data_IF_035068301668
#
_entry.id   IF_035068301668
#
_cell.length_a   1.000
_cell.length_b   1.000
_cell.length_c   1.000
_cell.angle_alpha   90.00
_cell.angle_beta   90.00
_cell.angle_gamma   90.00
#
_symmetry.space_group_name_H-M   'P 1'
#
loop_
_entity.id
_entity.type
_entity.pdbx_description
1 polymer ?
#
# COMPACT_ATOMS: atom_id res chain seq x y z
N UNK A 1 -3.79 -31.00 5.16
CA UNK A 1 -4.70 -29.22 5.00
C UNK A 1 -4.93 -29.40 6.39
N UNK A 2 -4.39 -28.41 6.66
CA UNK A 2 -5.26 -27.63 8.31
C UNK A 2 -6.55 -27.50 8.93
N UNK A 3 -6.58 -26.91 10.39
CA UNK A 3 -7.74 -26.49 10.23
C UNK A 3 -8.08 -25.58 9.88
N UNK A 4 -7.71 -24.66 9.50
CA UNK A 4 -7.63 -22.95 9.11
C UNK A 4 -8.16 -22.98 7.47
N UNK A 5 -7.36 -23.81 6.82
CA UNK A 5 -7.88 -24.17 5.49
C UNK A 5 -9.04 -24.68 5.33
N UNK A 6 -9.80 -25.51 6.35
CA UNK A 6 -10.86 -26.65 6.36
C UNK A 6 -12.10 -25.34 6.73
N UNK A 7 -12.31 -24.31 7.61
CA UNK A 7 -12.77 -23.88 8.08
C UNK A 7 -12.93 -22.43 7.50
N UNK A 8 -11.87 -22.46 6.40
CA UNK A 8 -11.95 -20.96 5.47
C UNK A 8 -13.15 -20.59 5.29
N UNK A 9 -13.52 -19.47 5.06
CA UNK A 9 -14.81 -18.62 4.50
C UNK A 9 -14.99 -18.78 3.30
N UNK A 10 -14.15 -18.69 2.54
CA UNK A 10 -13.30 -18.41 1.25
C UNK A 10 -12.65 -19.95 0.33
N UNK A 11 -13.40 -20.76 -0.62
CA UNK A 11 -12.56 -21.65 -0.91
C UNK A 11 -10.78 -20.94 -1.77
N UNK A 12 -11.11 -19.98 -1.72
CA UNK A 12 -9.59 -19.45 -2.53
C UNK A 12 -8.82 -19.27 -1.10
N UNK A 13 -9.33 -19.16 0.35
CA UNK A 13 -8.45 -19.08 1.09
C UNK A 13 -8.00 -20.13 1.67
N UNK A 14 -9.19 -21.28 1.69
CA UNK A 14 -9.08 -22.94 1.80
C UNK A 14 -8.58 -23.74 1.23
N UNK A 15 -9.42 -24.07 0.28
CA UNK A 15 -8.88 -25.39 -0.68
C UNK A 15 -8.30 -25.38 -1.69
N UNK A 16 -8.24 -23.68 -2.27
CA UNK A 16 -7.25 -23.16 -3.77
C UNK A 16 -6.01 -22.19 -3.02
N UNK A 17 -6.08 -22.09 -1.38
CA UNK A 17 -4.88 -21.29 -0.95
C UNK A 17 -3.42 -21.50 -1.61
N UNK A 18 -3.05 -22.42 -1.95
CA UNK A 18 -2.23 -22.69 -2.21
C UNK A 18 -1.82 -22.54 -4.20
N UNK A 19 -3.06 -22.30 -4.75
CA UNK A 19 -2.91 -21.61 -5.96
C UNK A 19 -3.17 -20.16 -5.94
N UNK A 20 -3.57 -19.51 -5.01
CA UNK A 20 -3.65 -17.80 -5.08
C UNK A 20 -2.34 -17.20 -4.31
N UNK A 21 -1.41 -17.91 -4.14
CA UNK A 21 0.05 -17.65 -3.39
C UNK A 21 0.53 -16.23 -4.56
N UNK A 22 0.84 -16.22 -5.61
CA UNK A 22 1.23 -14.81 -6.14
C UNK A 22 0.27 -13.71 -6.17
N UNK A 23 -0.78 -13.65 -5.62
CA UNK A 23 -1.89 -12.79 -5.15
C UNK A 23 -1.92 -12.22 -4.24
N UNK A 24 -1.30 -12.97 -2.90
CA UNK A 24 -1.31 -12.58 -2.17
C UNK A 24 -0.66 -11.36 -1.18
N UNK A 25 0.39 -10.74 -1.70
CA UNK A 25 1.49 -9.66 -1.69
C UNK A 25 0.26 -8.46 -2.19
N UNK A 26 -0.65 -8.79 -3.50
CA UNK A 26 -0.80 -7.66 -4.39
C UNK A 26 -2.41 -7.58 -3.65
N UNK A 27 -2.88 -8.74 -3.28
CA UNK A 27 -4.78 -8.09 -2.77
C UNK A 27 -4.80 -8.91 -1.81
N UNK A 28 -4.61 -9.02 -0.51
CA UNK A 28 -4.74 -9.44 0.90
C UNK A 28 -4.66 -7.68 1.65
N UNK A 29 -5.55 -8.08 2.45
CA UNK A 29 -4.81 -6.91 3.45
C UNK A 29 -2.90 -6.20 3.65
N UNK A 30 -2.59 -7.33 3.83
CA UNK A 30 -1.16 -6.50 3.12
C UNK A 30 -1.27 -5.61 2.14
N UNK A 31 -1.82 -6.86 1.26
CA UNK A 31 -1.39 -5.61 -0.09
C UNK A 31 -2.26 -4.47 0.17
N UNK A 32 -3.32 -4.21 0.35
CA UNK A 32 -4.11 -2.77 0.66
C UNK A 32 -3.31 -1.77 1.38
N UNK A 33 -2.51 -2.19 2.82
CA UNK A 33 -2.32 -1.36 3.34
C UNK A 33 -0.64 -1.13 2.96
N UNK A 34 -0.16 -1.95 2.18
CA UNK A 34 0.79 -1.62 0.96
C UNK A 34 0.64 -0.05 0.55
N UNK A 35 -0.46 -0.92 -0.21
CA UNK A 35 -0.85 0.26 -1.28
C UNK A 35 -1.56 1.41 -0.98
N UNK A 36 -1.95 1.69 0.62
CA UNK A 36 -2.27 3.03 0.86
C UNK A 36 -1.25 4.09 1.56
N UNK A 37 -0.34 3.23 2.07
CA UNK A 37 1.44 3.67 2.86
C UNK A 37 1.87 4.11 1.06
N UNK A 38 1.94 3.56 -0.12
CA UNK A 38 2.82 4.10 -0.94
C UNK A 38 1.66 5.53 -1.75
N UNK A 39 0.29 5.48 -1.78
CA UNK A 39 -0.74 6.33 -2.07
C UNK A 39 -0.23 7.45 -0.98
N UNK A 40 -0.32 7.58 -0.03
CA UNK A 40 0.02 8.46 0.95
C UNK A 40 1.59 9.13 0.87
N UNK A 41 2.59 8.43 0.46
CA UNK A 41 3.91 9.05 0.32
C UNK A 41 4.17 9.33 -0.57
N UNK A 42 3.38 9.35 -2.00
CA UNK A 42 3.66 9.28 -3.38
C UNK A 42 2.66 11.00 -3.21
N UNK A 43 1.16 11.35 -2.61
CA UNK A 43 1.00 12.02 -2.24
C UNK A 43 0.93 13.31 -2.02
N UNK A 44 2.31 13.13 -0.86
CA UNK A 44 2.82 13.99 -0.21
C UNK A 44 4.00 14.62 -0.80
N UNK A 45 5.08 13.79 -1.62
CA UNK A 45 5.42 14.00 -2.79
C UNK A 45 4.96 14.54 -3.71
N UNK A 46 3.86 14.54 -4.21
CA UNK A 46 3.56 14.90 -5.30
C UNK A 46 3.14 16.92 -4.93
N UNK A 47 2.35 16.81 -4.18
CA UNK A 47 1.95 17.81 -3.25
C UNK A 47 3.59 19.16 -3.49
N UNK A 48 4.30 18.38 -2.87
CA UNK A 48 5.96 19.35 -2.57
C UNK A 48 6.42 19.78 -3.84
N UNK A 49 6.43 18.56 -4.84
CA UNK A 49 7.14 18.78 -6.03
C UNK A 49 6.55 19.23 -7.34
N UNK A 50 5.37 18.47 -7.49
CA UNK A 50 4.61 19.06 -8.85
C UNK A 50 3.77 19.84 -8.47
N UNK A 51 2.75 19.65 -7.41
CA UNK A 51 1.43 20.70 -7.23
C UNK A 51 2.33 22.38 -7.07
N UNK A 52 3.28 21.99 -6.18
CA UNK A 52 4.35 23.42 -5.87
C UNK A 52 3.56 24.15 -5.00
N UNK A 53 3.01 23.20 -3.71
CA UNK A 53 2.35 24.13 -2.80
C UNK A 53 3.25 25.26 -2.33
N UNK A 54 3.11 26.24 -2.02
CA UNK A 54 4.00 27.62 -1.40
C UNK A 54 4.63 26.87 -0.22
N UNK A 55 3.41 26.79 0.80
CA UNK A 55 4.19 26.02 2.01
C UNK A 55 4.82 24.85 2.33
N UNK A 56 5.04 24.07 1.06
CA UNK A 56 5.83 22.83 0.63
C UNK A 56 7.31 23.30 0.03
N UNK A 57 7.42 24.97 0.04
CA UNK A 57 8.47 25.31 -1.02
C UNK A 57 9.83 24.74 -0.25
N UNK A 58 10.42 24.32 0.82
CA UNK A 58 11.54 24.26 0.93
C UNK A 58 11.45 21.96 1.22
N UNK A 59 10.70 21.73 0.51
CA UNK A 59 10.48 20.39 0.86
C UNK A 59 11.10 19.89 -1.13
N UNK A 60 11.85 19.21 -0.52
CA UNK A 60 12.82 19.07 -2.12
C UNK A 60 13.18 17.54 -2.37
N UNK A 61 13.84 17.32 -3.16
CA UNK A 61 14.24 15.76 -3.47
C UNK A 61 14.52 15.17 -2.59
N UNK A 62 15.56 15.57 -1.66
CA UNK A 62 16.17 14.78 -0.49
C UNK A 62 14.92 14.55 0.35
N UNK A 63 13.82 14.79 0.31
CA UNK A 63 12.57 14.40 1.36
C UNK A 63 11.62 13.10 0.69
N UNK A 64 11.79 13.98 -0.03
CA UNK A 64 11.38 12.44 -1.86
C UNK A 64 11.72 11.25 -1.70
N UNK A 65 13.71 11.22 -1.59
CA UNK A 65 13.74 10.20 -1.24
C UNK A 65 13.92 9.21 -0.22
N UNK A 66 13.90 10.04 0.88
CA UNK A 66 13.25 10.10 2.39
C UNK A 66 12.57 9.33 2.24
N UNK A 67 11.33 9.51 1.96
CA UNK A 67 9.90 8.98 1.92
C UNK A 67 10.16 7.50 1.07
N UNK A 68 11.06 7.16 0.02
CA UNK A 68 11.30 5.66 -0.77
C UNK A 68 11.16 4.68 0.21
N UNK A 69 11.61 4.06 0.85
CA UNK A 69 11.70 2.98 1.86
C UNK A 69 10.09 2.84 2.41
N UNK A 70 8.99 3.91 2.12
CA UNK A 70 8.06 3.24 2.65
C UNK A 70 6.93 2.82 1.30
N UNK A 71 7.89 2.95 0.63
CA UNK A 71 7.21 2.34 -0.76
C UNK A 71 7.50 1.20 -1.47
N UNK A 72 9.18 1.10 -1.44
CA UNK A 72 10.23 0.03 -1.93
C UNK A 72 10.29 -0.94 -0.69
N UNK A 73 10.20 -0.82 0.31
CA UNK A 73 10.64 -1.36 1.50
C UNK A 73 9.86 -1.60 2.43
N UNK A 74 8.64 -1.80 2.18
CA UNK A 74 7.41 -2.26 2.95
C UNK A 74 7.36 -3.65 2.87
N UNK A 75 7.50 -3.85 4.64
CA UNK A 75 7.08 -5.12 4.44
C UNK A 75 5.94 -6.02 5.93
N UNK A 76 5.57 -6.89 5.95
CA UNK A 76 4.65 -7.51 6.85
C UNK A 76 4.70 -7.08 8.23
N UNK A 77 6.06 -6.39 9.28
CA UNK A 77 5.99 -6.70 10.29
C UNK A 77 5.97 -4.66 10.08
N UNK A 78 5.68 -3.97 9.16
CA UNK A 78 5.09 -2.90 9.24
C UNK A 78 3.39 -2.76 9.04
N UNK A 79 3.04 -3.51 8.60
CA UNK A 79 1.76 -3.81 8.24
C UNK A 79 0.96 -4.09 9.60
N UNK A 80 1.85 -5.25 10.43
CA UNK A 80 1.34 -5.71 11.61
C UNK A 80 1.40 -4.41 12.70
N UNK A 81 2.18 -3.32 12.43
CA UNK A 81 2.68 -1.59 13.44
C UNK A 81 1.08 -1.42 13.24
N UNK A 82 0.79 -0.95 11.59
CA UNK A 82 -0.29 -0.46 11.51
C UNK A 82 -1.71 -0.85 11.54
N UNK A 83 -1.88 -2.12 11.86
CA UNK A 83 -2.88 -3.06 12.26
C UNK A 83 -2.81 -2.48 13.81
N UNK A 84 -1.87 -2.82 14.38
CA UNK A 84 -1.43 -2.12 16.00
C UNK A 84 -2.54 -0.66 16.36
N UNK A 85 -1.93 -0.05 15.49
CA UNK A 85 -2.26 1.68 15.78
C UNK A 85 -3.68 1.78 15.45
N UNK A 86 -4.11 0.79 14.32
CA UNK A 86 -5.85 0.67 13.99
C UNK A 86 -6.66 0.27 15.12
N UNK A 87 -6.25 -0.73 16.08
CA UNK A 87 -7.01 -1.43 17.25
C UNK A 87 -7.03 0.00 18.51
N UNK A 88 -6.33 1.22 18.27
CA UNK A 88 -6.74 1.80 19.11
C UNK A 88 -7.54 3.22 18.63
N UNK A 89 -7.20 3.70 17.31
CA UNK A 89 -8.08 4.80 16.42
C UNK A 89 -8.80 3.87 16.00
N UNK A 90 -9.47 3.20 15.73
CA UNK A 90 -10.47 2.32 15.14
C UNK A 90 -10.68 2.64 13.89
N UNK A 91 -9.97 2.81 13.04
CA UNK A 91 -9.56 3.45 11.53
C UNK A 91 -8.51 3.09 11.07
N UNK A 92 -8.90 2.21 9.62
CA UNK A 92 -8.08 2.25 9.34
C UNK A 92 -6.65 2.55 8.49
N UNK A 93 -7.37 3.87 7.92
CA UNK A 93 -6.66 4.81 6.50
C UNK A 93 -6.19 5.70 7.49
N UNK A 94 -6.67 6.08 9.02
CA UNK A 94 -6.07 7.10 9.74
C UNK A 94 -4.72 6.32 10.49
N UNK A 95 -5.31 4.74 10.73
CA UNK A 95 -3.48 4.22 11.25
C UNK A 95 -2.44 4.23 10.73
N UNK A 96 -2.49 4.37 8.80
CA UNK A 96 -1.83 4.16 7.87
C UNK A 96 -1.04 5.73 8.13
N UNK A 97 -1.94 6.90 8.22
CA UNK A 97 -1.38 8.26 8.61
C UNK A 97 -0.95 8.54 9.66
N UNK A 98 -0.88 8.12 10.83
CA UNK A 98 0.14 7.84 11.85
C UNK A 98 1.11 7.28 11.90
N UNK A 99 1.69 5.77 11.38
CA UNK A 99 2.41 5.11 10.83
C UNK A 99 3.26 6.30 9.80
N UNK A 100 3.03 6.83 8.85
CA UNK A 100 3.99 7.82 8.39
C UNK A 100 4.30 8.77 9.32
N UNK A 101 3.48 9.45 9.72
CA UNK A 101 3.92 10.63 10.84
C UNK A 101 4.94 10.03 11.97
N UNK A 102 5.18 8.90 12.14
CA UNK A 102 6.14 8.07 13.44
C UNK A 102 7.18 8.03 12.24
N UNK A 103 7.19 7.50 11.33
CA UNK A 103 7.76 7.15 10.27
C UNK A 103 9.02 8.42 10.23
N UNK A 104 8.01 9.47 9.85
CA UNK A 104 8.80 11.03 9.29
C UNK A 104 9.29 11.05 11.15
N UNK A 105 8.45 11.23 11.97
CA UNK A 105 9.45 11.51 13.15
C UNK A 105 10.52 11.15 13.93
N UNK A 106 11.10 9.69 13.39
CA UNK A 106 11.86 8.63 13.24
C UNK A 106 13.03 9.59 12.49
N UNK A 107 12.99 9.56 11.74
CA UNK A 107 13.94 10.24 10.39
C UNK A 107 14.82 11.14 11.02
N UNK A 108 13.87 12.06 12.15
CA UNK A 108 14.89 13.42 12.18
C UNK A 108 15.07 14.84 11.41
N UNK A 109 14.44 14.41 10.14
CA UNK A 109 14.62 15.60 9.05
C UNK A 109 14.15 16.58 9.68
N UNK A 110 14.91 17.92 9.94
CA UNK A 110 13.52 18.83 10.09
C UNK A 110 12.71 19.53 9.36
N UNK A 111 12.82 19.05 7.90
CA UNK A 111 12.07 19.44 7.09
C UNK A 111 10.89 18.83 6.72
N UNK A 112 10.93 17.13 6.90
CA UNK A 112 9.96 16.44 6.75
C UNK A 112 8.93 16.56 8.38
N UNK A 113 9.59 16.73 9.52
CA UNK A 113 8.82 16.86 10.27
C UNK A 113 7.89 18.44 10.73
N UNK A 114 8.49 19.83 9.92
CA UNK A 114 8.11 20.29 10.00
C UNK A 114 6.53 20.80 9.17
N UNK A 115 6.61 19.53 7.94
CA UNK A 115 5.57 19.15 6.93
C UNK A 115 4.56 18.02 7.39
N UNK A 116 5.03 18.02 8.57
CA UNK A 116 4.31 16.56 8.96
C UNK A 116 3.04 16.72 8.76
N UNK A 117 1.75 17.85 9.06
CA UNK A 117 0.62 17.55 9.04
C UNK A 117 0.25 17.62 7.19
N UNK A 118 0.89 17.42 6.58
CA UNK A 118 0.25 17.49 4.97
C UNK A 118 0.09 15.90 4.51
N UNK A 119 0.68 14.93 5.64
CA UNK A 119 0.65 13.31 5.45
C UNK A 119 -1.33 13.76 5.27
N UNK A 120 -1.76 13.08 4.61
CA UNK A 120 -3.39 13.52 4.17
C UNK A 120 -3.88 14.09 3.99
N UNK A 121 -2.88 15.36 3.30
CA UNK A 121 -3.56 16.65 3.48
C UNK A 121 -4.40 16.57 1.94
N UNK A 122 -5.61 17.30 2.36
CA UNK A 122 -6.69 17.48 1.43
C UNK A 122 -7.40 16.33 0.71
N UNK A 123 -6.91 14.60 1.26
CA UNK A 123 -8.08 13.70 0.85
C UNK A 123 -8.76 13.37 1.95
N UNK A 124 -9.69 12.71 1.38
CA UNK A 124 -10.63 12.16 2.35
C UNK A 124 -10.30 10.16 2.52
N UNK A 125 -10.28 9.45 3.26
CA UNK A 125 -10.13 8.07 3.32
C UNK A 125 -10.67 7.34 1.81
N UNK A 126 -11.47 8.05 1.17
CA UNK A 126 -11.75 7.26 0.15
C UNK A 126 -10.89 7.39 -1.24
N UNK A 127 -10.77 9.21 -1.41
CA UNK A 127 -9.50 9.07 -2.19
C UNK A 127 -8.35 8.04 -1.81
N UNK A 128 -7.63 8.12 -0.73
CA UNK A 128 -6.87 6.62 -0.59
C UNK A 128 -7.13 5.35 -1.10
N UNK A 129 -8.14 5.00 -0.47
CA UNK A 129 -9.17 3.79 -0.95
C UNK A 129 -8.63 3.38 -2.33
N UNK A 130 -9.57 4.29 -3.09
CA UNK A 130 -9.78 4.04 -4.68
C UNK A 130 -8.35 4.36 -5.44
N UNK A 131 -7.52 4.87 -4.66
CA UNK A 131 -6.13 4.81 -5.58
C UNK A 131 -5.78 3.58 -5.04
N UNK A 132 -5.36 3.32 -4.01
CA UNK A 132 -5.00 1.54 -3.69
C UNK A 132 -5.85 0.30 -4.24
N UNK A 133 -6.76 0.47 -4.06
CA UNK A 133 -7.56 -0.47 -5.36
C UNK A 133 -7.58 -0.52 -6.96
N UNK A 134 -7.58 0.32 -7.05
CA UNK A 134 -6.63 0.89 -8.85
C UNK A 134 -5.37 0.04 -8.98
N UNK A 135 -4.40 0.68 -8.21
CA UNK A 135 -3.42 -0.25 -8.26
C UNK A 135 -3.25 -1.84 -7.79
N UNK A 136 -3.82 -2.03 -6.75
CA UNK A 136 -3.71 -3.43 -6.26
C UNK A 136 -4.25 -4.23 -7.40
N UNK A 137 -5.55 -3.59 -8.28
CA UNK A 137 -6.07 -4.40 -9.43
C UNK A 137 -5.46 -4.47 -10.54
N UNK A 138 -4.48 -3.18 -10.83
CA UNK A 138 -3.36 -2.78 -11.86
C UNK A 138 -2.43 -3.90 -12.05
N UNK A 139 -1.86 -3.94 -10.90
CA UNK A 139 -0.81 -5.01 -10.20
C UNK A 139 -0.86 -6.42 -10.40
N UNK A 140 -2.17 -6.69 -9.60
CA UNK A 140 -2.54 -7.95 -10.03
C UNK A 140 -3.02 -8.77 -11.22
N UNK A 141 -3.67 -7.86 -12.35
CA UNK A 141 -3.78 -7.85 -13.70
C UNK A 141 -2.63 -8.10 -14.31
N UNK A 142 -2.12 -7.40 -14.66
CA UNK A 142 -0.53 -7.07 -15.03
C UNK A 142 0.51 -7.92 -14.91
N UNK A 143 0.82 -8.59 -13.81
CA UNK A 143 1.75 -9.27 -12.89
C UNK A 143 1.13 -10.75 -12.86
N UNK A 144 0.15 -10.92 -12.83
CA UNK A 144 -0.68 -12.40 -12.36
C UNK A 144 -1.51 -12.98 -13.63
N UNK A 145 -2.44 -12.20 -13.79
CA UNK A 145 -4.01 -12.67 -14.04
C UNK A 145 -3.55 -12.49 -15.59
N UNK A 146 -3.20 -12.05 -16.00
CA UNK A 146 -3.24 -11.49 -17.94
C UNK A 146 -2.06 -12.59 -18.04
N UNK A 147 -1.01 -12.68 -17.94
CA UNK A 147 0.31 -13.77 -17.91
C UNK A 147 -0.52 -14.77 -18.04
N UNK A 148 -1.50 -15.26 -16.84
CA UNK A 148 -2.03 -16.75 -16.98
C UNK A 148 -2.90 -16.94 -17.63
N UNK A 149 -3.43 -15.94 -18.01
CA UNK A 149 -4.68 -16.31 -19.41
C UNK A 149 -3.56 -15.96 -20.71
N UNK A 150 -3.07 -15.48 -20.89
CA UNK A 150 -1.85 -15.69 -22.26
C UNK A 150 -1.52 -17.01 -21.90
N UNK A 151 -1.14 -17.72 -20.92
CA UNK A 151 -0.57 -18.99 -21.01
C UNK A 151 -1.46 -20.65 -21.27
N UNK A 152 -3.11 -20.00 -21.18
CA UNK A 152 -4.02 -20.76 -21.37
C UNK A 152 -4.31 -20.53 -22.73
N UNK A 153 -4.34 -19.71 -23.09
CA UNK A 153 -4.55 -19.28 -24.50
C UNK A 153 -3.50 -19.83 -25.66
N UNK A 154 -2.18 -19.98 -25.38
CA UNK A 154 -1.41 -20.64 -25.79
C UNK A 154 -1.48 -21.84 -25.76
N UNK A 155 -1.36 -22.44 -24.92
CA UNK A 155 -2.07 -23.95 -24.87
C UNK A 155 -3.12 -24.08 -26.14
N UNK A 156 -4.17 -23.46 -25.58
CA UNK A 156 -5.12 -23.68 -26.75
C UNK A 156 -5.32 -23.78 -28.45
N UNK A 157 -3.96 -23.25 -28.50
CA UNK A 157 -3.12 -22.71 -30.31
C UNK A 157 -2.49 -24.26 -30.50
N UNK A 158 -1.86 -24.77 -29.53
CA UNK A 158 -1.33 -26.45 -29.89
C UNK A 158 -1.87 -27.79 -30.48
N UNK A 159 -3.89 -27.55 -29.74
CA UNK A 159 -4.47 -28.18 -30.36
C UNK A 159 -5.09 -28.20 -31.61
#
# INVERSE_FOLDING_TARGET
>A
MDLFSLTAVSPIDGRYSAKTISLRELVSEYGLIKARVRVEAEWLSFLAVQAQLPELSDFGQTQVEALQPLIHDFHAEQAAQIKAIEQTTNHDVKAVEYFIKDFIKASQDPILIKHLEFVHFACTSEDINNLSHALMLKSAMTTVILPLINRLLDRKSVV
#
